data_IF_698961513552
#
_entry.id   IF_698961513552
#
_cell.length_a   1.000
_cell.length_b   1.000
_cell.length_c   1.000
_cell.angle_alpha   90.00
_cell.angle_beta   90.00
_cell.angle_gamma   90.00
#
_symmetry.space_group_name_H-M   'P 1'
#
loop_
_entity.id
_entity.type
_entity.pdbx_description
1 polymer ?
#
# COMPACT_ATOMS: atom_id res chain seq x y z
N UNK A 1 12.62 33.99 -60.35
CA UNK A 1 13.02 34.27 -58.99
C UNK A 1 14.30 34.13 -58.93
N UNK A 2 14.37 35.26 -58.05
CA UNK A 2 15.83 36.07 -58.34
C UNK A 2 16.32 34.73 -57.52
N UNK A 3 17.83 34.25 -57.61
CA UNK A 3 18.44 33.28 -57.32
C UNK A 3 19.04 33.27 -55.65
N UNK A 4 19.08 34.91 -55.09
CA UNK A 4 19.03 34.87 -53.86
C UNK A 4 17.77 34.86 -53.24
N UNK A 5 17.07 34.65 -53.64
CA UNK A 5 15.59 34.20 -52.97
C UNK A 5 15.44 32.69 -52.62
N UNK A 6 16.15 32.29 -53.41
CA UNK A 6 16.01 30.69 -54.04
C UNK A 6 17.08 29.81 -52.42
N UNK A 7 18.23 30.59 -52.55
CA UNK A 7 19.53 30.42 -51.50
C UNK A 7 19.05 30.42 -50.15
N UNK A 8 18.21 31.72 -49.93
CA UNK A 8 17.70 31.83 -48.67
C UNK A 8 16.72 30.75 -48.28
N UNK A 9 15.46 31.03 -48.91
CA UNK A 9 15.31 29.79 -48.91
C UNK A 9 15.41 28.18 -48.30
N UNK A 10 16.03 27.84 -48.76
CA UNK A 10 16.81 26.30 -48.37
C UNK A 10 17.80 26.60 -47.52
N UNK A 11 18.55 27.94 -47.03
CA UNK A 11 19.33 27.79 -46.22
C UNK A 11 18.07 27.64 -44.62
N UNK A 12 16.85 28.65 -44.94
CA UNK A 12 15.85 28.70 -43.86
C UNK A 12 15.49 27.29 -43.55
N UNK A 13 15.13 26.83 -44.69
CA UNK A 13 14.26 25.16 -44.89
C UNK A 13 15.72 24.15 -43.86
N UNK A 14 17.19 23.91 -44.47
CA UNK A 14 17.87 23.53 -43.81
C UNK A 14 18.24 23.26 -42.23
N UNK A 15 18.04 24.69 -41.93
CA UNK A 15 18.33 25.32 -40.47
C UNK A 15 16.99 24.88 -39.53
N UNK A 16 15.82 24.87 -40.27
CA UNK A 16 14.58 24.89 -39.52
C UNK A 16 13.77 23.19 -39.66
N UNK A 17 15.16 22.19 -40.49
CA UNK A 17 14.94 21.02 -40.68
C UNK A 17 16.06 20.58 -39.38
N UNK A 18 17.45 20.71 -39.40
CA UNK A 18 18.16 20.52 -38.68
C UNK A 18 17.93 20.92 -37.18
N UNK A 19 17.36 22.19 -36.80
CA UNK A 19 16.96 22.37 -35.12
C UNK A 19 15.66 21.67 -34.99
N UNK A 20 14.63 21.14 -35.72
CA UNK A 20 13.62 20.71 -35.27
C UNK A 20 14.29 19.33 -35.34
N UNK A 21 15.07 18.51 -35.80
CA UNK A 21 15.42 16.96 -35.61
C UNK A 21 15.76 17.36 -34.24
N UNK A 22 17.02 18.04 -33.92
CA UNK A 22 18.05 18.11 -33.21
C UNK A 22 16.92 18.17 -31.61
N UNK A 23 16.10 19.26 -31.76
CA UNK A 23 14.72 19.40 -30.25
C UNK A 23 14.49 18.24 -30.22
N UNK A 24 13.74 17.65 -31.44
CA UNK A 24 13.39 16.14 -31.19
C UNK A 24 13.69 14.96 -30.20
N UNK A 25 14.60 14.98 -30.49
CA UNK A 25 15.91 14.44 -30.38
C UNK A 25 16.05 14.65 -28.61
N UNK A 26 16.33 15.81 -28.29
CA UNK A 26 16.98 16.37 -27.21
C UNK A 26 15.28 16.15 -26.35
N UNK A 27 14.39 16.46 -26.39
CA UNK A 27 13.01 16.03 -25.78
C UNK A 27 12.69 14.23 -25.50
N UNK A 28 13.51 13.29 -26.91
CA UNK A 28 13.83 12.42 -26.43
C UNK A 28 14.49 11.91 -25.57
N UNK A 29 15.85 12.54 -25.15
CA UNK A 29 16.95 12.08 -24.68
C UNK A 29 16.43 12.31 -22.86
N UNK A 30 15.52 13.10 -22.88
CA UNK A 30 15.28 13.90 -21.39
C UNK A 30 14.55 12.52 -20.51
N UNK A 31 14.00 11.83 -21.93
CA UNK A 31 13.32 10.21 -20.88
C UNK A 31 14.27 8.90 -21.20
N UNK A 32 15.00 9.10 -22.11
CA UNK A 32 15.91 7.88 -22.49
C UNK A 32 17.32 8.28 -22.62
N UNK A 33 18.33 7.10 -22.56
CA UNK A 33 17.87 5.75 -21.84
C UNK A 33 17.82 5.67 -20.20
N UNK A 34 16.96 4.76 -20.31
CA UNK A 34 16.39 4.58 -18.71
C UNK A 34 17.26 4.10 -17.72
N UNK A 35 18.97 3.57 -18.76
CA UNK A 35 19.80 2.75 -17.67
C UNK A 35 21.09 3.84 -18.75
N UNK A 36 22.03 4.34 -17.51
CA UNK A 36 23.64 4.70 -18.45
C UNK A 36 23.68 3.56 -19.34
N UNK A 37 24.03 4.41 -21.01
CA UNK A 37 24.90 2.96 -21.59
C UNK A 37 26.07 2.61 -21.26
N UNK A 38 26.44 1.62 -21.73
CA UNK A 38 28.11 0.98 -21.30
C UNK A 38 28.75 0.72 -22.86
N UNK A 39 30.04 1.16 -23.05
CA UNK A 39 30.49 1.15 -23.88
C UNK A 39 32.01 0.32 -23.32
N UNK A 40 32.29 -1.19 -23.69
CA UNK A 40 33.04 -1.52 -23.12
C UNK A 40 33.18 -1.74 -21.36
N UNK A 41 33.56 -1.46 -20.92
CA UNK A 41 33.85 -1.51 -18.97
C UNK A 41 33.56 -0.21 -18.67
N UNK A 42 33.08 0.97 -19.41
CA UNK A 42 32.64 1.54 -18.86
C UNK A 42 31.46 2.46 -19.35
N UNK A 43 30.92 2.90 -18.31
CA UNK A 43 29.67 3.39 -17.66
C UNK A 43 29.39 4.89 -18.35
N UNK A 44 28.99 5.08 -18.78
CA UNK A 44 29.07 6.67 -19.40
C UNK A 44 27.31 7.32 -19.03
N UNK A 45 28.04 7.92 -18.11
CA UNK A 45 26.83 8.58 -16.64
C UNK A 45 26.22 9.77 -17.42
N UNK A 46 26.87 10.22 -18.35
CA UNK A 46 26.39 11.83 -18.43
C UNK A 46 24.90 11.83 -19.80
N UNK A 47 25.02 10.32 -20.20
CA UNK A 47 24.33 9.92 -21.18
C UNK A 47 23.17 9.57 -21.02
N UNK A 48 22.70 9.35 -19.57
CA UNK A 48 21.57 8.96 -19.06
C UNK A 48 20.62 10.29 -18.67
N UNK A 49 19.31 9.76 -19.29
CA UNK A 49 18.02 10.92 -18.90
C UNK A 49 17.61 11.12 -17.93
N UNK A 50 17.24 12.48 -17.75
CA UNK A 50 17.23 13.81 -17.20
C UNK A 50 16.25 12.95 -15.82
N UNK A 51 14.91 12.95 -16.39
CA UNK A 51 13.72 11.95 -15.76
C UNK A 51 13.86 11.10 -15.13
N UNK A 52 14.82 9.92 -16.11
CA UNK A 52 14.84 8.70 -15.54
C UNK A 52 16.08 8.80 -14.44
N UNK A 53 16.90 9.51 -14.25
CA UNK A 53 18.17 9.80 -13.33
C UNK A 53 17.25 10.46 -12.21
N UNK A 54 16.22 10.88 -11.92
CA UNK A 54 15.63 11.71 -10.97
C UNK A 54 14.36 11.29 -10.45
N UNK A 55 14.08 10.13 -11.02
CA UNK A 55 12.70 9.45 -10.27
C UNK A 55 12.18 9.45 -9.03
N UNK A 56 12.90 9.02 -8.17
CA UNK A 56 12.76 9.38 -6.25
C UNK A 56 12.48 10.91 -6.76
N UNK A 57 13.12 11.87 -6.49
CA UNK A 57 13.06 12.88 -6.03
C UNK A 57 11.48 13.77 -7.22
N UNK A 58 11.26 13.21 -8.29
CA UNK A 58 10.38 13.55 -9.03
C UNK A 58 9.13 12.55 -8.40
N UNK A 59 8.79 11.55 -7.83
CA UNK A 59 7.83 11.01 -7.07
C UNK A 59 7.63 11.49 -6.34
N UNK A 60 8.68 12.19 -5.24
CA UNK A 60 8.74 12.70 -3.68
C UNK A 60 7.98 13.69 -3.79
N UNK A 61 8.29 14.60 -5.33
CA UNK A 61 8.06 16.39 -5.43
C UNK A 61 6.16 16.25 -5.73
N UNK A 62 5.83 15.26 -6.84
CA UNK A 62 4.86 14.64 -7.37
C UNK A 62 3.83 14.09 -5.81
N UNK A 63 4.54 13.04 -5.37
CA UNK A 63 3.48 12.77 -4.23
C UNK A 63 2.96 13.59 -3.15
N UNK A 64 4.28 15.08 -3.01
CA UNK A 64 3.62 15.95 -1.88
C UNK A 64 2.55 17.02 -2.41
N UNK A 65 2.85 17.60 -3.50
CA UNK A 65 1.68 17.94 -4.35
C UNK A 65 0.27 17.46 -4.44
N UNK A 66 0.58 16.17 -4.70
CA UNK A 66 -1.41 15.04 -4.36
C UNK A 66 -1.55 15.10 -3.44
N UNK A 67 -0.78 14.89 -2.82
CA UNK A 67 -1.44 14.63 -1.53
C UNK A 67 -1.60 15.99 -0.44
N UNK A 68 -1.29 17.38 -0.95
CA UNK A 68 -1.69 18.49 -0.28
C UNK A 68 -2.33 18.91 -0.85
N UNK A 69 -3.17 19.17 -2.23
CA UNK A 69 -3.90 19.53 -3.36
C UNK A 69 -5.14 18.87 -4.23
N UNK A 70 -4.44 17.49 -3.63
CA UNK A 70 -5.53 16.73 -4.80
C UNK A 70 -6.56 15.70 -4.12
N UNK A 71 -5.94 15.04 -2.68
CA UNK A 71 -6.37 14.35 -1.52
C UNK A 71 -6.39 14.57 -0.66
N UNK A 72 -8.17 15.30 -0.51
CA UNK A 72 -8.32 15.98 0.94
C UNK A 72 -8.76 15.11 1.88
N UNK A 73 -8.64 15.32 3.05
CA UNK A 73 -9.53 14.37 4.13
C UNK A 73 -11.24 13.69 3.35
N UNK A 74 -11.89 14.23 3.39
CA UNK A 74 -13.01 14.33 3.30
C UNK A 74 -13.13 13.70 1.47
N UNK A 75 -12.05 13.85 0.37
CA UNK A 75 -12.73 12.92 -0.39
C UNK A 75 -11.77 11.80 -0.21
N UNK A 76 -10.67 11.17 0.73
CA UNK A 76 -11.06 10.01 1.53
C UNK A 76 -11.56 9.77 2.25
N UNK A 77 -12.38 10.09 2.97
CA UNK A 77 -13.65 9.61 3.53
C UNK A 77 -14.69 9.15 2.87
N UNK A 78 -14.41 10.05 1.82
CA UNK A 78 -15.95 9.31 0.85
C UNK A 78 -15.35 7.96 -0.21
N UNK A 79 -13.71 8.11 -0.66
CA UNK A 79 -13.98 6.73 -1.48
C UNK A 79 -13.63 5.64 0.03
N UNK A 80 -13.28 5.59 1.13
CA UNK A 80 -12.88 4.89 2.37
C UNK A 80 -14.83 4.56 2.48
N UNK A 81 -15.62 5.22 2.64
CA UNK A 81 -17.28 4.92 2.57
C UNK A 81 -18.06 4.29 1.35
N UNK A 82 -17.18 4.55 0.39
CA UNK A 82 -18.24 3.81 -0.43
C UNK A 82 -18.17 2.65 -0.31
N UNK A 83 -19.29 1.77 -0.55
CA UNK A 83 -20.34 0.10 -0.34
C UNK A 83 -19.24 -0.32 -1.27
N UNK A 84 -18.96 -0.42 -2.56
CA UNK A 84 -17.81 -0.94 -3.36
C UNK A 84 -16.80 -1.50 -2.75
N UNK A 85 -15.90 -0.02 -1.89
CA UNK A 85 -14.46 -0.53 -1.24
C UNK A 85 -14.98 -1.62 0.23
N UNK A 86 -15.83 -0.68 0.93
CA UNK A 86 -16.51 -1.53 1.94
C UNK A 86 -16.46 -2.71 1.52
N UNK A 87 -17.58 -3.31 0.51
CA UNK A 87 -17.33 -4.71 0.36
C UNK A 87 -16.36 -5.71 -0.13
N UNK A 88 -15.67 -5.00 -0.90
CA UNK A 88 -14.05 -5.51 -1.57
C UNK A 88 -13.43 -5.35 -0.17
N UNK A 89 -13.29 -4.16 0.77
CA UNK A 89 -12.42 -4.64 1.66
C UNK A 89 -13.00 -5.84 2.67
N UNK A 90 -14.20 -5.97 3.26
CA UNK A 90 -14.64 -6.96 3.93
C UNK A 90 -14.46 -8.60 3.27
N UNK A 91 -14.45 -8.38 1.78
CA UNK A 91 -14.27 -9.42 1.61
C UNK A 91 -12.71 -9.93 1.07
N UNK A 92 -11.38 -9.00 0.82
CA UNK A 92 -10.52 -9.34 1.51
C UNK A 92 -10.03 -9.60 2.68
N UNK A 93 -10.30 -9.03 3.91
CA UNK A 93 -10.02 -8.92 5.17
C UNK A 93 -10.59 -10.23 5.79
N UNK A 94 -11.85 -10.83 4.91
CA UNK A 94 -12.23 -11.69 5.51
C UNK A 94 -11.56 -13.43 4.66
N UNK A 95 -11.45 -13.06 3.91
CA UNK A 95 -10.26 -14.31 3.26
C UNK A 95 -8.53 -14.17 3.46
N UNK A 96 -7.97 -12.65 4.20
CA UNK A 96 -7.31 -12.76 4.84
C UNK A 96 -7.24 -13.02 6.26
N UNK A 97 -7.98 -13.29 6.83
CA UNK A 97 -8.68 -13.27 8.26
C UNK A 97 -8.45 -14.66 8.27
N UNK A 98 -9.33 -15.74 6.82
CA UNK A 98 -9.62 -17.07 7.18
C UNK A 98 -8.13 -17.95 6.92
N UNK A 99 -7.74 -17.24 6.52
CA UNK A 99 -5.64 -17.53 5.93
C UNK A 99 -5.08 -17.55 6.67
N UNK A 100 -5.67 -16.68 7.40
CA UNK A 100 -4.90 -16.64 9.02
C UNK A 100 -5.05 -17.95 10.16
N UNK A 101 -6.55 -17.90 10.09
CA UNK A 101 -7.20 -18.83 11.32
C UNK A 101 -7.56 -20.22 10.56
N UNK A 102 -7.19 -20.65 9.50
CA UNK A 102 -7.34 -21.79 9.03
C UNK A 102 -5.62 -22.27 9.08
N UNK A 103 -4.90 -21.48 9.44
CA UNK A 103 -3.43 -21.93 10.02
C UNK A 103 -3.58 -22.93 11.34
N UNK A 104 -3.64 -24.08 11.33
CA UNK A 104 -4.10 -24.74 12.63
C UNK A 104 -2.48 -24.34 13.79
N UNK A 105 -2.69 -23.15 13.80
CA UNK A 105 -1.88 -22.66 15.24
C UNK A 105 -2.04 -23.74 16.35
N UNK A 106 -1.59 -24.32 16.71
CA UNK A 106 -1.99 -25.42 18.03
C UNK A 106 -2.05 -24.55 19.13
N UNK A 107 -2.67 -25.59 20.20
CA UNK A 107 -3.14 -24.91 21.64
C UNK A 107 -2.49 -23.42 22.21
N UNK A 108 -3.49 -22.64 22.49
CA UNK A 108 -2.48 -21.13 22.40
C UNK A 108 -1.59 -20.68 23.23
N UNK A 109 -0.99 -22.07 24.24
CA UNK A 109 0.01 -22.25 24.71
C UNK A 109 1.11 -22.47 23.59
N UNK A 110 1.32 -22.39 22.48
CA UNK A 110 2.63 -22.88 21.93
C UNK A 110 2.64 -21.40 20.79
N UNK A 111 1.40 -20.56 20.56
CA UNK A 111 1.85 -19.12 20.68
C UNK A 111 2.49 -18.03 21.38
N UNK A 112 2.42 -18.71 23.01
CA UNK A 112 2.70 -17.69 23.76
C UNK A 112 4.46 -18.00 24.18
N UNK A 113 5.56 -17.34 24.65
CA UNK A 113 6.95 -17.22 25.08
C UNK A 113 6.53 -17.84 26.07
N UNK A 114 7.80 -19.00 26.26
CA UNK A 114 8.04 -20.02 27.68
C UNK A 114 7.79 -18.99 28.77
N UNK A 115 8.29 -17.66 28.86
CA UNK A 115 8.33 -16.82 30.09
C UNK A 115 6.49 -16.42 30.16
N UNK A 116 6.36 -15.98 29.22
CA UNK A 116 4.48 -15.79 29.45
C UNK A 116 3.65 -16.94 30.12
N UNK A 117 3.82 -18.14 29.94
CA UNK A 117 3.27 -19.22 29.90
C UNK A 117 2.81 -18.93 31.55
N UNK A 118 3.64 -19.05 32.83
CA UNK A 118 2.82 -19.47 33.76
C UNK A 118 2.06 -18.71 34.58
N UNK A 119 2.50 -17.47 33.96
CA UNK A 119 1.71 -16.22 34.40
C UNK A 119 -0.04 -16.33 33.90
N UNK A 120 0.20 -16.75 31.96
CA UNK A 120 -1.22 -17.29 31.52
C UNK A 120 -1.88 -17.85 31.93
N UNK A 121 -1.51 -19.07 32.26
CA UNK A 121 -1.79 -20.47 33.49
C UNK A 121 -2.63 -19.64 35.16
N UNK A 122 -1.67 -19.04 35.68
CA UNK A 122 -2.23 -18.18 36.62
C UNK A 122 -3.64 -17.26 36.49
N UNK A 123 -3.67 -16.55 35.55
CA UNK A 123 -4.72 -15.80 35.36
C UNK A 123 -6.27 -16.60 34.63
N UNK A 124 -5.92 -17.84 34.30
CA UNK A 124 -7.17 -18.50 33.81
C UNK A 124 -7.59 -19.95 34.87
N UNK A 125 -6.15 -20.05 35.61
CA UNK A 125 -7.19 -20.19 36.91
C UNK A 125 -7.94 -19.76 37.73
N UNK A 126 -7.01 -18.65 38.10
CA UNK A 126 -7.95 -17.54 38.73
C UNK A 126 -9.23 -17.17 38.19
N UNK A 127 -9.49 -17.00 36.92
CA UNK A 127 -11.09 -17.17 35.64
C UNK A 127 -11.85 -18.22 36.12
N UNK A 128 -11.17 -19.68 36.20
CA UNK A 128 -11.64 -20.71 36.00
C UNK A 128 -12.64 -20.86 37.55
N UNK A 129 -11.67 -20.35 38.13
CA UNK A 129 -12.42 -20.46 40.41
C UNK A 129 -13.76 -19.41 40.32
N UNK A 130 -13.42 -18.26 39.90
CA UNK A 130 -14.11 -17.35 40.04
C UNK A 130 -15.36 -17.49 39.20
N UNK A 131 -15.72 -18.73 38.23
CA UNK A 131 -16.87 -18.76 37.10
C UNK A 131 -17.57 -20.07 37.71
N UNK A 132 -16.63 -20.39 38.79
CA UNK A 132 -17.23 -21.77 39.44
C UNK A 132 -18.26 -21.44 40.65
N UNK A 133 -17.29 -20.48 41.27
CA UNK A 133 -18.45 -19.85 42.26
C UNK A 133 -19.24 -18.93 42.22
N UNK A 134 -19.40 -18.33 40.86
CA UNK A 134 -20.72 -17.83 40.47
C UNK A 134 -21.35 -18.49 39.93
N UNK A 135 -21.40 -19.85 39.31
CA UNK A 135 -21.94 -20.44 39.21
C UNK A 135 -22.54 -21.28 40.33
N UNK A 136 -21.93 -21.68 41.03
CA UNK A 136 -22.37 -21.95 42.67
C UNK A 136 -23.66 -21.45 42.90
N UNK A 137 -22.92 -20.21 43.31
CA UNK A 137 -23.63 -19.12 44.28
C UNK A 137 -25.30 -18.76 43.26
N UNK A 138 -25.38 -18.96 41.67
CA UNK A 138 -26.31 -18.93 41.11
C UNK A 138 -27.06 -19.53 40.86
N UNK A 139 -26.69 -21.25 41.06
CA UNK A 139 -27.16 -22.56 41.14
C UNK A 139 -28.00 -22.62 42.96
N UNK A 140 -27.76 -21.97 43.29
CA UNK A 140 -28.06 -22.00 45.19
C UNK A 140 -28.99 -20.99 45.28
N UNK A 141 -29.34 -19.98 44.15
CA UNK A 141 -30.52 -18.82 44.23
C UNK A 141 -32.11 -19.44 44.18
N UNK A 142 -32.88 -19.20 44.56
CA UNK A 142 -34.58 -19.45 44.67
C UNK A 142 -34.48 -18.95 43.16
N UNK A 143 -33.93 -18.03 42.16
CA UNK A 143 -34.47 -18.22 41.28
C UNK A 143 -33.95 -19.19 40.12
N UNK A 144 -33.10 -19.96 40.37
CA UNK A 144 -32.25 -20.64 39.07
C UNK A 144 -33.70 -22.41 39.59
N UNK A 145 -34.16 -22.45 40.63
CA UNK A 145 -35.13 -22.88 41.33
C UNK A 145 -36.73 -22.90 40.35
N UNK A 146 -37.08 -21.91 40.68
CA UNK A 146 -38.11 -20.99 39.40
C UNK A 146 -37.89 -21.65 38.23
N UNK A 147 -36.49 -21.47 37.41
CA UNK A 147 -36.46 -21.53 36.27
C UNK A 147 -36.16 -23.30 35.36
N UNK A 148 -35.99 -23.55 36.48
CA UNK A 148 -35.74 -25.47 35.98
C UNK A 148 -37.47 -25.96 36.45
N UNK A 149 -38.21 -25.20 37.31
CA UNK A 149 -39.66 -25.75 37.46
C UNK A 149 -40.49 -24.82 36.52
N UNK A 150 -40.28 -24.39 35.67
CA UNK A 150 -40.81 -23.46 34.72
C UNK A 150 -40.58 -24.44 33.32
N UNK A 151 -39.91 -25.28 33.53
CA UNK A 151 -39.44 -26.02 32.23
C UNK A 151 -39.70 -27.75 32.30
N UNK A 152 -40.11 -28.22 33.42
CA UNK A 152 -40.62 -29.53 33.41
C UNK A 152 -41.95 -29.89 33.60
#
# INVERSE_FOLDING_TARGET
MSPDLVAALVTIAFGALAGGITNTVAIWMLFHPYEPPRVGRFRIGFLHGAVPKNQARLAAAIGRTVGERLLTEEDLAHILSAPEFRAAFDERLGAFLDSLLRVERGSLRSLLPDTMRPEMERLLREGVDHAVDRLQAHVQTDAFAEQVEDRA
#
